data_IF_687813424126
#
_entry.id   IF_687813424126
#
_cell.length_a   1.000
_cell.length_b   1.000
_cell.length_c   1.000
_cell.angle_alpha   90.00
_cell.angle_beta   90.00
_cell.angle_gamma   90.00
#
_symmetry.space_group_name_H-M   'P 1'
#
loop_
_entity.id
_entity.type
_entity.pdbx_description
1 polymer ?
#
# COMPACT_ATOMS: atom_id res chain seq x y z
N UNK A 1 -6.32 26.65 -7.82
CA UNK A 1 -5.76 26.64 -6.25
C UNK A 1 -6.86 26.16 -5.71
N UNK A 2 -7.61 25.25 -5.80
CA UNK A 2 -8.94 24.67 -5.26
C UNK A 2 -8.43 23.05 -4.61
N UNK A 3 -7.66 22.50 -5.47
CA UNK A 3 -7.56 21.01 -6.06
C UNK A 3 -6.30 20.69 -4.92
N UNK A 4 -5.44 21.54 -4.85
CA UNK A 4 -3.69 21.19 -4.01
C UNK A 4 -4.51 20.96 -2.32
N UNK A 5 -5.56 21.65 -1.77
CA UNK A 5 -5.83 21.41 0.06
C UNK A 5 -6.42 20.67 -0.17
N UNK A 6 -7.15 19.88 -0.91
CA UNK A 6 -7.57 18.91 -0.60
C UNK A 6 -6.40 17.32 -0.58
N UNK A 7 -5.63 17.15 -1.00
CA UNK A 7 -4.61 16.31 -1.22
C UNK A 7 -3.58 16.33 0.03
N UNK A 8 -3.55 17.37 0.70
CA UNK A 8 -2.68 18.13 1.79
C UNK A 8 -3.00 17.59 2.85
N UNK A 9 -4.74 17.22 2.79
CA UNK A 9 -5.29 17.03 4.55
C UNK A 9 -5.75 15.57 4.18
N UNK A 10 -5.64 15.14 3.18
CA UNK A 10 -5.77 12.86 3.62
C UNK A 10 -4.73 12.58 3.82
N UNK A 11 -3.36 13.36 3.25
CA UNK A 11 -2.19 12.44 3.74
C UNK A 11 -1.74 13.03 4.74
N UNK A 12 -2.15 14.01 5.70
CA UNK A 12 -1.85 13.93 6.91
C UNK A 12 -2.40 13.46 8.05
N UNK A 13 -3.39 13.21 7.56
CA UNK A 13 -4.53 12.57 8.89
C UNK A 13 -3.67 10.89 9.09
N UNK A 14 -3.11 10.33 7.77
CA UNK A 14 -3.10 8.48 8.21
C UNK A 14 -1.74 8.25 9.03
N UNK A 15 -1.14 9.47 9.48
CA UNK A 15 0.61 9.76 10.25
C UNK A 15 -0.49 10.04 11.61
N UNK A 16 -1.56 10.26 11.78
CA UNK A 16 -1.78 10.92 13.08
C UNK A 16 -3.54 10.37 14.08
N UNK A 17 -3.59 8.81 13.11
CA UNK A 17 -4.53 7.98 14.14
C UNK A 17 -3.60 7.02 15.23
N UNK A 18 -2.82 7.37 15.76
CA UNK A 18 -2.41 7.25 17.31
C UNK A 18 -2.75 8.80 17.62
N UNK A 19 -3.95 9.10 18.81
CA UNK A 19 -4.90 9.80 19.30
C UNK A 19 -3.28 10.72 19.98
N UNK A 20 -3.91 12.08 19.62
CA UNK A 20 -3.13 13.03 20.11
C UNK A 20 -4.43 13.70 20.64
N UNK A 21 -5.15 12.91 21.73
CA UNK A 21 -5.34 13.37 23.38
C UNK A 21 -4.29 13.30 24.13
N UNK A 22 -3.66 14.58 24.65
CA UNK A 22 -2.87 14.80 25.83
C UNK A 22 -3.97 15.04 26.82
N UNK A 23 -3.84 13.24 27.28
CA UNK A 23 -4.08 13.24 28.88
C UNK A 23 -3.04 12.53 29.23
N UNK A 24 -2.29 13.94 29.80
CA UNK A 24 -1.31 13.54 30.98
C UNK A 24 -0.27 12.04 31.14
N UNK A 25 0.78 12.65 30.85
CA UNK A 25 1.62 11.15 30.86
C UNK A 25 2.04 10.38 32.33
N UNK A 26 1.15 9.61 32.99
CA UNK A 26 1.58 8.96 33.73
C UNK A 26 2.44 8.12 33.36
N UNK A 27 3.27 8.42 33.80
CA UNK A 27 4.77 7.30 34.12
C UNK A 27 4.48 5.76 33.70
N UNK A 28 4.47 5.18 32.79
CA UNK A 28 4.22 3.89 32.91
C UNK A 28 5.42 3.05 33.58
N UNK A 29 4.93 2.92 34.91
CA UNK A 29 5.62 1.70 35.39
C UNK A 29 4.96 0.28 35.03
N UNK A 30 5.65 -0.05 33.86
CA UNK A 30 5.41 -1.75 33.27
C UNK A 30 5.35 -2.50 34.80
N UNK A 31 4.67 -2.37 35.64
CA UNK A 31 4.27 -3.33 36.49
C UNK A 31 3.19 -3.84 35.78
N UNK A 32 2.85 -4.96 35.36
CA UNK A 32 2.23 -5.89 34.47
C UNK A 32 1.37 -6.15 35.47
N UNK A 33 -0.16 -4.83 36.13
CA UNK A 33 -0.83 -5.94 37.64
C UNK A 33 -1.38 -6.52 37.33
N UNK A 34 -1.02 -8.04 37.73
CA UNK A 34 -1.86 -9.11 37.11
C UNK A 34 -2.75 -8.82 38.76
N UNK A 35 -4.31 -8.38 38.44
CA UNK A 35 -5.22 -7.97 39.29
C UNK A 35 -5.50 -9.76 40.27
N UNK A 36 -5.00 -11.01 40.00
CA UNK A 36 -4.96 -11.94 40.57
C UNK A 36 -6.45 -12.62 40.31
N UNK A 37 -6.53 -13.73 39.76
CA UNK A 37 -7.64 -14.51 39.31
C UNK A 37 -7.31 -15.90 39.35
N UNK A 38 -7.95 -16.78 39.15
CA UNK A 38 -7.51 -18.65 38.93
C UNK A 38 -8.00 -18.36 37.40
N UNK A 39 -7.14 -19.44 36.94
CA UNK A 39 -6.72 -19.48 35.54
C UNK A 39 -8.42 -19.80 35.15
N UNK A 40 -9.18 -19.26 33.93
CA UNK A 40 -10.93 -19.67 33.65
C UNK A 40 -10.90 -20.23 32.32
N UNK A 41 -11.26 -21.23 31.84
CA UNK A 41 -11.45 -22.39 31.00
C UNK A 41 -12.70 -21.58 30.26
N UNK A 42 -12.11 -21.63 28.63
CA UNK A 42 -13.77 -21.14 28.22
C UNK A 42 -14.09 -22.34 27.18
N UNK A 43 -15.35 -22.45 26.39
CA UNK A 43 -15.14 -22.74 24.96
C UNK A 43 -15.42 -21.84 23.93
N UNK A 44 -15.84 -20.60 24.27
CA UNK A 44 -15.82 -19.52 23.17
C UNK A 44 -15.87 -18.26 23.79
N UNK A 45 -15.24 -17.24 23.09
CA UNK A 45 -15.36 -15.89 23.62
C UNK A 45 -15.14 -15.04 21.70
N UNK A 46 -16.38 -13.70 21.89
CA UNK A 46 -16.07 -13.23 21.17
C UNK A 46 -15.68 -11.67 21.41
N UNK A 47 -15.28 -10.50 21.47
CA UNK A 47 -15.08 -9.24 22.03
C UNK A 47 -15.25 -8.57 20.56
N UNK A 48 -16.39 -7.62 20.39
CA UNK A 48 -15.94 -6.34 19.60
C UNK A 48 -16.09 -4.85 20.21
N UNK A 49 -15.29 -4.84 19.39
CA UNK A 49 -14.94 -2.86 20.11
C UNK A 49 -15.41 -2.17 18.64
N UNK A 50 -15.56 -1.05 19.22
CA UNK A 50 -16.58 -0.12 18.00
C UNK A 50 -15.75 1.64 18.45
N UNK A 51 -16.10 2.64 17.64
CA UNK A 51 -15.59 3.61 17.88
C UNK A 51 -16.26 4.49 17.03
N UNK A 52 -15.98 5.75 16.32
CA UNK A 52 -16.60 6.64 16.04
C UNK A 52 -16.95 6.08 14.32
N UNK A 53 -15.34 5.41 13.72
CA UNK A 53 -15.59 4.70 12.79
C UNK A 53 -16.83 3.66 12.34
N UNK A 54 -16.79 3.58 11.31
CA UNK A 54 -17.39 2.50 10.23
C UNK A 54 -16.74 0.68 10.60
N UNK A 55 -15.73 0.74 11.56
CA UNK A 55 -15.51 -0.32 11.67
C UNK A 55 -15.12 -0.90 13.02
N UNK A 56 -15.48 -2.33 12.86
CA UNK A 56 -15.46 -3.00 14.38
C UNK A 56 -14.03 -3.96 14.26
N UNK A 57 -13.66 -3.82 15.30
CA UNK A 57 -12.26 -4.59 15.85
C UNK A 57 -12.82 -5.90 16.38
N UNK A 58 -13.14 -6.97 16.21
CA UNK A 58 -13.31 -8.15 16.53
C UNK A 58 -12.38 -9.33 17.23
N UNK A 59 -11.96 -9.41 18.01
CA UNK A 59 -11.13 -10.67 18.52
C UNK A 59 -12.51 -12.04 19.04
N UNK A 60 -12.24 -12.82 18.38
CA UNK A 60 -12.86 -14.39 18.74
C UNK A 60 -12.10 -15.58 19.27
N UNK A 61 -12.61 -16.40 19.54
CA UNK A 61 -11.67 -17.40 20.01
C UNK A 61 -12.62 -18.65 20.21
N UNK A 62 -12.33 -20.15 19.93
CA UNK A 62 -12.88 -21.46 20.89
C UNK A 62 -12.08 -22.63 21.03
N UNK A 63 -12.13 -23.14 21.73
CA UNK A 63 -11.38 -24.12 22.26
C UNK A 63 -11.62 -24.89 21.17
N UNK A 64 -10.43 -25.83 20.56
CA UNK A 64 -9.80 -26.93 19.57
C UNK A 64 -10.14 -28.19 20.56
N UNK A 65 -9.69 -29.15 19.93
CA UNK A 65 -9.55 -30.29 20.36
C UNK A 65 -8.04 -30.48 21.11
N UNK A 66 -6.88 -29.94 20.02
CA UNK A 66 -5.95 -29.83 20.60
C UNK A 66 -5.23 -28.21 21.16
N UNK A 67 -5.85 -27.63 21.49
CA UNK A 67 -5.76 -25.70 21.90
C UNK A 67 -6.44 -25.42 21.81
N UNK A 68 -6.57 -23.90 21.45
CA UNK A 68 -7.46 -22.85 20.86
C UNK A 68 -7.32 -22.46 19.07
N UNK A 69 -8.15 -21.67 18.70
CA UNK A 69 -8.19 -21.21 17.05
C UNK A 69 -8.48 -19.76 17.78
N UNK A 70 -8.19 -18.53 17.47
CA UNK A 70 -7.87 -17.51 17.36
C UNK A 70 -7.83 -16.60 16.41
N UNK A 71 -8.98 -15.37 16.01
CA UNK A 71 -8.90 -14.21 15.47
C UNK A 71 -8.94 -13.20 15.86
N UNK A 72 -8.17 -11.97 15.17
CA UNK A 72 -8.26 -10.89 15.07
C UNK A 72 -9.01 -10.21 13.66
N UNK A 73 -10.00 -9.88 13.26
CA UNK A 73 -10.08 -9.08 12.12
C UNK A 73 -10.74 -7.85 12.56
N UNK A 74 -10.95 -7.11 11.26
CA UNK A 74 -11.40 -5.60 11.48
C UNK A 74 -12.96 -5.94 10.47
N UNK A 75 -14.35 -5.73 10.84
CA UNK A 75 -15.17 -5.74 10.13
C UNK A 75 -15.85 -4.67 9.69
N UNK A 76 -16.42 -4.32 8.58
CA UNK A 76 -17.06 -3.11 8.18
C UNK A 76 -18.58 -3.41 7.30
N UNK A 77 -19.48 -3.36 7.32
CA UNK A 77 -20.72 -3.49 6.71
C UNK A 77 -20.74 -2.13 5.51
N UNK A 78 -20.71 -2.69 4.73
CA UNK A 78 -20.85 -2.12 3.40
C UNK A 78 -21.96 -3.04 2.38
N UNK A 79 -22.53 -1.53 2.01
CA UNK A 79 -23.78 -1.80 0.57
C UNK A 79 -23.44 -2.59 -0.34
N UNK A 80 -23.96 -4.02 -0.65
CA UNK A 80 -23.87 -4.79 -1.43
C UNK A 80 -24.99 -4.93 -2.78
N UNK A 81 -25.00 -4.18 -3.62
CA UNK A 81 -25.77 -4.24 -4.94
C UNK A 81 -26.90 -5.03 -5.51
N UNK A 82 -25.84 -6.47 -5.27
CA UNK A 82 -26.16 -7.84 -5.79
C UNK A 82 -27.20 -8.03 -4.71
N UNK A 83 -27.12 -7.70 -3.34
CA UNK A 83 -27.60 -8.64 -2.26
C UNK A 83 -29.23 -7.19 -2.07
N UNK A 84 -28.54 -6.08 -2.17
CA UNK A 84 -29.91 -5.74 -1.46
C UNK A 84 -29.15 -5.04 0.10
N UNK A 85 -28.56 -5.27 0.16
CA UNK A 85 -28.10 -5.19 1.86
C UNK A 85 -26.88 -4.82 1.95
N UNK A 86 -26.90 -4.65 3.56
CA UNK A 86 -25.36 -4.71 3.90
C UNK A 86 -25.00 -5.90 4.24
N UNK A 87 -23.30 -6.51 3.49
CA UNK A 87 -22.80 -7.68 3.71
C UNK A 87 -21.62 -7.34 4.42
N UNK A 88 -21.52 -8.32 5.38
CA UNK A 88 -20.39 -7.85 6.17
C UNK A 88 -18.95 -8.10 5.47
N UNK A 89 -17.88 -7.32 5.28
CA UNK A 89 -16.82 -7.17 4.60
C UNK A 89 -16.08 -7.24 6.32
N UNK A 90 -15.36 -8.63 5.97
CA UNK A 90 -13.94 -9.16 7.25
C UNK A 90 -12.43 -8.79 6.86
N UNK A 91 -11.90 -8.09 6.93
CA UNK A 91 -10.10 -8.06 6.85
C UNK A 91 -9.73 -8.72 8.00
N UNK A 92 -9.53 -9.96 7.72
CA UNK A 92 -8.36 -10.69 8.61
C UNK A 92 -7.04 -10.26 9.36
N UNK A 93 -7.46 -10.22 10.22
CA UNK A 93 -5.73 -9.16 10.53
C UNK A 93 -4.87 -10.31 10.87
N UNK A 94 -5.24 -11.61 11.96
CA UNK A 94 -4.48 -13.09 12.04
C UNK A 94 -5.56 -13.72 12.62
N UNK A 95 -5.07 -14.82 11.80
CA UNK A 95 -5.79 -16.18 12.27
C UNK A 95 -4.85 -17.45 12.56
N UNK A 96 -5.06 -17.68 13.90
CA UNK A 96 -4.24 -18.78 14.59
C UNK A 96 -4.97 -19.94 14.82
N UNK A 97 -4.41 -21.42 14.61
CA UNK A 97 -4.55 -22.47 15.13
C UNK A 97 -3.42 -22.90 16.22
N UNK A 98 -3.38 -22.63 17.28
CA UNK A 98 -2.41 -22.14 18.50
C UNK A 98 -2.94 -23.51 19.42
N UNK A 99 -1.63 -24.06 20.24
CA UNK A 99 -1.81 -25.46 20.86
C UNK A 99 -2.17 -25.21 22.66
N UNK A 100 -2.47 -25.95 23.39
CA UNK A 100 -2.95 -26.04 24.48
C UNK A 100 -2.08 -24.83 25.52
N UNK A 101 -0.59 -25.18 25.05
CA UNK A 101 0.16 -23.73 25.88
C UNK A 101 -0.47 -22.33 25.64
N UNK A 102 -0.68 -22.23 24.15
CA UNK A 102 -1.55 -20.55 24.30
C UNK A 102 -2.94 -20.86 25.17
N UNK A 103 -3.64 -21.57 24.78
CA UNK A 103 -5.03 -22.40 25.54
C UNK A 103 -5.07 -21.55 26.83
N UNK A 104 -3.92 -22.16 27.28
CA UNK A 104 -4.21 -22.48 28.95
C UNK A 104 -3.10 -20.87 29.22
N UNK A 105 -2.47 -19.82 28.51
CA UNK A 105 -1.51 -18.55 28.45
C UNK A 105 -3.66 -17.66 28.17
N UNK A 106 -4.27 -18.03 27.73
CA UNK A 106 -5.49 -17.13 27.45
C UNK A 106 -6.61 -17.18 28.75
N UNK A 107 -6.49 -18.61 28.86
CA UNK A 107 -7.38 -19.03 30.57
C UNK A 107 -6.71 -18.35 31.24
N UNK A 108 -5.58 -18.46 31.86
CA UNK A 108 -5.26 -17.56 32.67
C UNK A 108 -4.85 -15.57 32.55
N UNK A 109 -4.89 -15.68 31.57
CA UNK A 109 -5.32 -13.69 30.70
C UNK A 109 -6.69 -13.63 31.12
N UNK A 110 -7.83 -14.64 30.98
CA UNK A 110 -9.20 -14.32 31.43
C UNK A 110 -9.37 -14.40 33.39
N UNK A 111 -8.65 -15.28 33.93
CA UNK A 111 -8.88 -15.21 35.64
C UNK A 111 -8.06 -13.93 35.88
N UNK A 112 -6.97 -13.47 35.31
CA UNK A 112 -5.95 -12.04 35.80
C UNK A 112 -6.71 -11.14 35.75
N UNK A 113 -7.39 -11.12 34.42
CA UNK A 113 -8.73 -10.02 34.57
C UNK A 113 -10.02 -9.79 35.10
N UNK A 114 -10.19 -10.98 35.24
CA UNK A 114 -11.60 -11.18 36.52
C UNK A 114 -12.42 -11.25 35.33
N UNK A 115 -12.69 -11.87 34.38
CA UNK A 115 -13.66 -11.58 33.36
C UNK A 115 -15.02 -12.24 33.66
N UNK A 116 -15.41 -13.39 34.83
CA UNK A 116 -16.21 -13.50 35.37
C UNK A 116 -16.92 -11.97 35.97
N UNK A 117 -16.05 -10.99 36.87
CA UNK A 117 -16.84 -10.19 37.26
C UNK A 117 -17.85 -9.34 35.79
N UNK A 118 -17.63 -9.78 34.60
CA UNK A 118 -17.99 -8.95 33.80
C UNK A 118 -19.24 -8.71 33.40
N UNK A 119 -19.82 -10.14 34.12
CA UNK A 119 -20.97 -10.87 34.20
C UNK A 119 -22.00 -10.32 34.26
N UNK A 120 -23.07 -9.86 33.37
CA UNK A 120 -24.05 -8.85 33.03
C UNK A 120 -23.92 -7.36 33.59
N UNK A 121 -22.56 -6.92 33.13
CA UNK A 121 -22.24 -5.58 33.01
C UNK A 121 -22.72 -4.51 31.59
N UNK A 122 -23.39 -3.32 32.13
CA UNK A 122 -23.99 -2.80 30.78
C UNK A 122 -23.82 -1.51 31.49
N UNK A 123 -22.82 -1.03 31.37
CA UNK A 123 -21.66 0.65 31.29
C UNK A 123 -22.78 1.53 30.22
N UNK A 124 -22.96 2.85 30.87
CA UNK A 124 -22.85 4.17 29.36
C UNK A 124 -22.52 5.01 30.02
N UNK A 125 -21.29 5.99 29.37
CA UNK A 125 -21.18 7.51 29.64
C UNK A 125 -21.84 8.06 28.58
N UNK A 126 -22.78 8.93 29.29
CA UNK A 126 -23.26 9.95 28.10
C UNK A 126 -22.85 11.63 27.51
N UNK A 127 -21.71 11.80 28.38
CA UNK A 127 -21.09 12.91 28.76
C UNK A 127 -19.39 12.47 28.16
N UNK A 128 -18.95 11.46 27.50
CA UNK A 128 -17.96 11.07 26.52
C UNK A 128 -18.22 11.10 25.05
N UNK A 129 -17.68 11.18 24.20
CA UNK A 129 -17.87 11.75 23.37
C UNK A 129 -16.89 11.15 22.06
N UNK A 130 -16.75 10.20 22.70
CA UNK A 130 -15.30 9.27 21.76
C UNK A 130 -16.31 8.10 21.19
N UNK A 131 -17.53 7.88 21.08
CA UNK A 131 -17.88 6.58 20.84
C UNK A 131 -17.73 5.50 20.77
N UNK A 132 -16.81 5.32 21.88
CA UNK A 132 -15.60 4.16 21.95
C UNK A 132 -17.25 3.17 22.55
N UNK A 133 -17.09 2.12 21.93
CA UNK A 133 -18.27 0.91 22.61
C UNK A 133 -17.57 -0.62 22.66
N UNK A 134 -17.68 -1.83 23.40
CA UNK A 134 -17.23 -2.20 24.08
C UNK A 134 -18.52 -3.82 23.90
N UNK A 135 -18.09 -4.81 23.28
CA UNK A 135 -19.66 -5.98 23.66
C UNK A 135 -18.55 -7.53 23.65
N UNK A 136 -18.77 -8.34 24.69
CA UNK A 136 -18.17 -9.26 25.31
C UNK A 136 -19.28 -10.20 25.29
N UNK A 137 -18.86 -11.65 24.73
CA UNK A 137 -19.68 -12.84 24.79
C UNK A 137 -18.69 -13.53 25.20
N UNK A 138 -19.00 -14.49 26.24
CA UNK A 138 -18.07 -16.24 26.55
C UNK A 138 -19.07 -17.15 26.76
N UNK A 139 -18.62 -18.21 26.54
CA UNK A 139 -19.24 -19.62 27.14
C UNK A 139 -18.09 -20.36 27.83
N UNK A 140 -18.10 -20.70 29.24
CA UNK A 140 -16.95 -20.84 29.96
C UNK A 140 -17.58 -22.63 29.49
N UNK A 141 -16.09 -23.12 29.88
CA UNK A 141 -16.49 -24.71 30.29
C UNK A 141 -17.36 -25.37 30.81
N UNK A 142 -18.17 -24.91 31.84
CA UNK A 142 -19.18 -25.39 32.56
C UNK A 142 -20.19 -25.17 31.96
N UNK A 143 -20.58 -23.98 30.88
CA UNK A 143 -21.69 -23.99 30.20
C UNK A 143 -22.60 -22.76 30.43
N UNK A 144 -21.94 -21.72 31.70
CA UNK A 144 -21.65 -20.46 32.14
C UNK A 144 -21.55 -19.39 30.67
N UNK A 145 -22.71 -18.40 30.64
CA UNK A 145 -22.65 -17.41 29.29
C UNK A 145 -22.24 -16.34 30.29
N UNK A 146 -21.49 -15.45 30.00
CA UNK A 146 -20.52 -14.06 30.38
C UNK A 146 -20.95 -13.22 29.37
N UNK A 147 -22.47 -11.85 29.83
CA UNK A 147 -22.23 -11.06 28.67
C UNK A 147 -22.10 -9.63 29.37
N UNK A 148 -21.51 -8.72 28.61
CA UNK A 148 -21.04 -7.48 28.95
C UNK A 148 -21.13 -6.43 27.88
N UNK A 149 -21.54 -5.42 28.03
CA UNK A 149 -21.60 -4.27 26.95
C UNK A 149 -21.43 -2.50 28.09
N UNK A 150 -20.62 -1.99 27.15
CA UNK A 150 -20.17 -1.04 27.63
C UNK A 150 -20.23 -0.12 26.40
N UNK A 151 -20.43 1.80 26.43
CA UNK A 151 -20.70 2.76 25.58
C UNK A 151 -20.21 3.84 26.60
N UNK A 152 -18.54 4.03 26.35
CA UNK A 152 -17.90 5.03 27.03
C UNK A 152 -17.35 4.59 28.41
N UNK A 153 -18.21 3.63 29.05
CA UNK A 153 -18.50 3.14 30.45
C UNK A 153 -17.61 1.84 30.26
N UNK A 154 -16.91 1.21 30.84
CA UNK A 154 -16.37 -0.37 30.41
C UNK A 154 -16.45 -1.16 31.55
N UNK A 155 -16.29 -2.19 31.92
CA UNK A 155 -15.36 -3.64 32.96
C UNK A 155 -14.26 -2.67 33.83
N UNK A 156 -14.14 -2.97 34.95
CA UNK A 156 -12.92 -2.73 35.65
C UNK A 156 -11.94 -3.89 34.41
N UNK A 157 -10.26 -3.01 34.54
CA UNK A 157 -9.67 -3.95 33.44
C UNK A 157 -9.54 -3.66 32.40
N UNK A 158 -10.91 -3.63 31.59
CA UNK A 158 -11.24 -4.00 30.26
C UNK A 158 -10.01 -3.46 29.23
N UNK A 159 -9.54 -1.69 29.66
CA UNK A 159 -8.61 -1.51 28.31
C UNK A 159 -6.90 -2.32 28.59
N UNK A 160 -6.87 -2.87 29.69
CA UNK A 160 -5.83 -3.46 30.04
C UNK A 160 -5.85 -5.10 29.14
N UNK A 161 -6.88 -5.77 29.71
CA UNK A 161 -7.23 -6.88 29.13
C UNK A 161 -7.08 -6.95 27.31
N UNK A 162 -7.89 -5.71 27.24
CA UNK A 162 -7.65 -6.31 25.74
C UNK A 162 -6.46 -5.84 24.88
N UNK A 163 -5.66 -4.63 25.32
CA UNK A 163 -4.37 -4.53 25.06
C UNK A 163 -3.26 -6.25 25.24
N UNK A 164 -3.69 -6.78 26.17
CA UNK A 164 -3.07 -7.98 26.23
C UNK A 164 -3.61 -9.30 25.71
N UNK A 165 -5.33 -9.11 25.20
CA UNK A 165 -5.37 -10.17 23.99
C UNK A 165 -5.13 -9.67 23.14
N UNK A 166 -4.99 -8.56 22.44
CA UNK A 166 -4.60 -8.10 21.34
C UNK A 166 -3.11 -8.61 20.52
N UNK A 167 -2.32 -8.38 21.73
CA UNK A 167 -0.42 -9.24 22.03
C UNK A 167 -0.64 -10.15 21.75
N UNK A 168 -1.57 -11.10 22.48
CA UNK A 168 -1.53 -12.61 22.34
C UNK A 168 -1.65 -12.99 21.02
N UNK A 169 -2.56 -12.75 20.51
CA UNK A 169 -2.83 -12.62 18.93
C UNK A 169 -1.86 -12.31 18.17
N UNK A 170 -2.27 -11.00 18.23
CA UNK A 170 -1.11 -10.17 16.91
C UNK A 170 0.42 -10.19 17.32
N UNK A 171 0.97 -11.05 18.26
CA UNK A 171 2.51 -10.71 18.25
C UNK A 171 2.98 -12.19 17.64
N UNK A 172 4.18 -12.40 17.29
CA UNK A 172 4.97 -13.88 17.49
C UNK A 172 6.40 -13.41 17.63
N UNK A 173 7.04 -14.51 18.28
CA UNK A 173 8.38 -14.55 18.80
C UNK A 173 8.54 -15.31 17.25
N UNK A 174 9.33 -14.50 16.60
CA UNK A 174 10.02 -15.82 15.58
C UNK A 174 10.73 -17.05 16.25
N UNK A 175 10.89 -18.22 15.60
CA UNK A 175 10.79 -19.77 16.34
C UNK A 175 11.45 -20.35 15.12
N UNK A 176 11.48 -20.18 13.57
CA UNK A 176 11.76 -21.08 12.12
C UNK A 176 12.39 -19.68 11.73
N UNK A 177 13.26 -19.79 10.30
CA UNK A 177 13.30 -19.25 9.65
C UNK A 177 11.89 -19.15 8.74
N UNK A 178 11.75 -20.64 8.73
CA UNK A 178 10.17 -20.09 7.52
C UNK A 178 8.74 -19.16 8.21
N UNK A 179 8.54 -18.17 7.79
CA UNK A 179 8.04 -17.17 8.18
C UNK A 179 6.36 -16.90 7.51
N UNK A 180 5.66 -17.03 7.41
CA UNK A 180 4.35 -17.07 6.70
C UNK A 180 3.53 -15.85 7.53
N UNK A 181 2.65 -14.77 6.68
CA UNK A 181 1.26 -14.19 6.86
C UNK A 181 -0.13 -14.83 6.83
N UNK A 182 0.11 -15.64 5.75
CA UNK A 182 -1.25 -16.69 5.22
C UNK A 182 -1.18 -15.79 3.76
N UNK A 183 -0.85 -15.01 3.66
CA UNK A 183 -0.79 -14.36 1.93
C UNK A 183 0.33 -14.98 1.19
N UNK A 184 1.50 -14.37 1.95
CA UNK A 184 3.34 -15.17 1.29
C UNK A 184 3.97 -15.65 2.66
N UNK A 185 4.91 -16.14 2.00
CA UNK A 185 5.63 -16.87 3.01
C UNK A 185 7.56 -16.30 2.85
N UNK A 186 8.08 -16.12 3.10
CA UNK A 186 9.28 -15.53 3.55
C UNK A 186 10.52 -16.65 4.14
N UNK A 187 11.52 -16.70 3.98
CA UNK A 187 13.05 -17.16 4.38
C UNK A 187 13.60 -16.02 5.20
N UNK A 188 13.59 -16.16 6.70
CA UNK A 188 13.94 -15.15 7.74
C UNK A 188 15.68 -15.82 7.82
N UNK A 189 16.29 -14.94 8.51
CA UNK A 189 17.78 -14.59 8.99
C UNK A 189 17.48 -16.43 10.18
N UNK A 190 18.49 -16.35 10.23
CA UNK A 190 18.65 -17.64 11.29
C UNK A 190 19.13 -16.79 12.44
N UNK A 191 19.73 -16.02 12.41
CA UNK A 191 20.10 -14.68 13.36
C UNK A 191 18.87 -14.02 14.03
N UNK A 192 17.85 -13.99 13.05
CA UNK A 192 16.34 -13.48 13.69
C UNK A 192 15.69 -14.52 14.71
N UNK A 193 16.03 -15.57 14.32
CA UNK A 193 15.32 -16.92 15.12
C UNK A 193 15.86 -16.73 16.68
N UNK A 194 14.71 -16.54 17.58
CA UNK A 194 14.87 -16.65 19.00
C UNK A 194 14.86 -14.88 19.51
N UNK A 195 15.41 -14.32 18.58
CA UNK A 195 15.94 -12.87 18.85
C UNK A 195 14.73 -11.53 18.50
N UNK A 196 14.28 -11.65 17.42
CA UNK A 196 13.32 -10.96 16.54
C UNK A 196 11.63 -11.82 16.74
N UNK A 197 10.59 -10.64 17.14
CA UNK A 197 9.33 -10.55 16.98
C UNK A 197 8.80 -10.11 16.18
N UNK A 198 7.60 -10.63 15.61
CA UNK A 198 7.20 -10.03 14.76
C UNK A 198 5.57 -9.40 14.77
N UNK A 199 5.23 -8.29 14.42
CA UNK A 199 3.38 -7.79 15.06
C UNK A 199 2.80 -7.67 14.02
N UNK A 200 1.26 -8.62 13.69
CA UNK A 200 0.60 -8.23 12.44
C UNK A 200 -0.67 -7.02 12.91
N UNK A 201 -0.93 -5.99 11.64
CA UNK A 201 -1.47 -5.11 11.84
C UNK A 201 -2.32 -5.42 10.87
N UNK A 202 -3.55 -4.16 9.64
CA UNK A 202 -3.81 -4.55 9.19
C UNK A 202 -3.17 -3.89 8.04
N UNK A 203 -2.92 -4.80 6.73
CA UNK A 203 -2.09 -4.69 5.73
C UNK A 203 -0.91 -4.67 5.76
N UNK A 204 -0.25 -5.21 7.60
CA UNK A 204 1.63 -5.04 7.41
C UNK A 204 1.86 -6.01 8.38
N UNK A 205 2.81 -5.90 8.08
CA UNK A 205 3.76 -7.12 9.37
C UNK A 205 5.18 -6.38 9.59
N UNK A 206 5.09 -6.37 10.76
CA UNK A 206 5.83 -5.06 11.85
C UNK A 206 7.48 -6.41 12.42
N UNK A 207 8.62 -6.39 12.06
CA UNK A 207 9.50 -6.77 12.56
C UNK A 207 10.25 -6.27 13.78
N UNK A 208 10.36 -6.69 15.04
CA UNK A 208 10.74 -5.51 15.97
C UNK A 208 11.88 -6.48 16.93
N UNK A 209 12.86 -6.14 18.37
CA UNK A 209 13.21 -6.24 19.10
C UNK A 209 12.60 -6.02 20.53
N UNK A 210 12.65 -6.36 21.50
CA UNK A 210 12.87 -5.91 22.55
C UNK A 210 13.53 -5.24 23.03
N UNK A 211 13.17 -3.67 23.91
CA UNK A 211 14.17 -3.17 24.49
C UNK A 211 14.39 -3.23 26.45
N UNK A 212 15.57 -3.42 26.83
CA UNK A 212 15.86 -3.51 27.84
C UNK A 212 15.18 -2.87 29.04
N UNK A 213 14.41 -1.57 28.89
CA UNK A 213 13.80 -0.98 30.02
C UNK A 213 12.22 -1.02 29.37
N UNK A 214 11.93 -2.35 28.76
CA UNK A 214 10.35 -2.59 28.11
C UNK A 214 10.05 -1.79 27.05
N UNK A 215 9.22 -2.08 26.36
CA UNK A 215 8.79 -1.64 25.22
C UNK A 215 10.00 -2.19 23.76
N UNK A 216 9.17 -1.71 22.69
CA UNK A 216 9.71 -2.58 20.96
C UNK A 216 10.14 -1.44 20.32
N UNK A 217 11.24 -2.53 19.68
CA UNK A 217 11.92 -1.54 19.08
C UNK A 217 11.76 -1.91 17.52
N UNK A 218 10.51 -1.60 16.77
CA UNK A 218 10.50 -1.93 15.43
C UNK A 218 10.89 -1.50 14.38
N UNK A 219 12.22 -2.31 13.26
CA UNK A 219 12.95 -1.70 12.47
C UNK A 219 13.06 -2.13 11.21
N UNK A 220 12.22 -3.44 10.67
CA UNK A 220 11.57 -3.37 9.67
C UNK A 220 10.12 -3.70 9.17
N UNK A 221 9.97 -3.46 8.34
CA UNK A 221 8.24 -3.86 7.74
C UNK A 221 8.18 -4.03 6.81
N UNK A 222 7.18 -4.98 6.36
CA UNK A 222 6.77 -5.64 4.96
C UNK A 222 5.49 -5.05 4.88
N UNK A 223 4.56 -4.08 4.32
CA UNK A 223 3.32 -3.51 3.85
C UNK A 223 2.83 -4.68 2.69
N UNK A 224 1.68 -4.77 3.20
CA UNK A 224 1.01 -5.64 1.75
C UNK A 224 -0.47 -4.90 1.92
N UNK A 225 -0.73 -3.91 0.89
CA UNK A 225 -1.39 -3.15 1.03
C UNK A 225 -2.35 -3.34 -0.40
N UNK A 226 -3.97 -3.23 -0.36
CA UNK A 226 -4.46 -3.43 -1.56
C UNK A 226 -4.64 -2.34 -2.84
N UNK A 227 -4.45 -0.99 -2.03
CA UNK A 227 -4.29 0.59 -2.26
C UNK A 227 -3.18 0.86 -3.12
N UNK A 228 -2.16 0.10 -3.13
CA UNK A 228 -0.92 0.53 -3.76
C UNK A 228 0.51 0.14 -3.27
N UNK A 229 1.32 0.57 -3.81
CA UNK A 229 2.89 0.35 -2.69
C UNK A 229 3.20 1.24 -1.70
N UNK A 230 3.46 1.26 -0.80
CA UNK A 230 3.33 2.11 0.40
C UNK A 230 4.39 3.70 -0.22
N UNK A 231 4.06 4.52 0.32
CA UNK A 231 5.10 6.12 0.01
C UNK A 231 6.25 5.93 -0.25
N UNK A 232 6.79 6.65 -1.31
CA UNK A 232 8.20 6.56 -0.93
C UNK A 232 9.11 7.61 -0.10
N UNK A 233 8.53 8.63 0.83
CA UNK A 233 8.91 9.06 1.58
C UNK A 233 9.70 8.14 3.03
N UNK A 234 9.15 6.83 2.45
CA UNK A 234 9.52 5.86 3.78
C UNK A 234 11.04 5.15 3.60
N UNK A 235 11.82 5.50 4.30
CA UNK A 235 13.18 5.06 4.43
C UNK A 235 13.46 4.05 3.84
N UNK A 236 14.34 3.16 3.47
CA UNK A 236 14.58 1.92 2.63
C UNK A 236 13.77 1.38 1.91
N UNK A 237 12.50 2.41 1.59
CA UNK A 237 11.54 1.01 0.98
C UNK A 237 11.82 0.94 -0.44
N UNK A 238 11.41 -0.44 -0.64
CA UNK A 238 11.61 -1.19 -1.92
C UNK A 238 10.29 -1.90 -2.27
N UNK A 239 9.87 -1.52 -3.52
CA UNK A 239 8.56 -2.69 -4.24
C UNK A 239 9.27 -3.68 -4.21
N UNK A 240 8.47 -4.62 -3.52
CA UNK A 240 8.73 -5.89 -3.50
C UNK A 240 8.32 -6.49 -4.95
N UNK A 241 7.08 -6.80 -4.81
CA UNK A 241 6.39 -7.04 -6.24
C UNK A 241 4.69 -7.18 -5.51
N UNK A 242 3.57 -8.09 -6.14
CA UNK A 242 2.50 -8.15 -5.74
C UNK A 242 1.98 -9.17 -5.68
N UNK A 243 0.90 -10.04 -4.84
CA UNK A 243 0.38 -11.14 -4.62
C UNK A 243 -0.74 -10.53 -4.91
N UNK A 244 -1.17 -12.06 -5.85
CA UNK A 244 -2.61 -11.74 -6.87
C UNK A 244 -3.52 -13.23 -6.63
N UNK A 245 -4.27 -12.88 -6.11
CA UNK A 245 -5.64 -14.50 -6.09
C UNK A 245 -6.86 -13.87 -6.24
N UNK A 246 -7.02 -14.14 -7.56
CA UNK A 246 -8.33 -13.99 -8.00
C UNK A 246 -8.18 -12.20 -8.39
N UNK A 247 -9.31 -11.62 -7.54
CA UNK A 247 -10.06 -10.04 -8.01
C UNK A 247 -8.97 -9.58 -6.49
N UNK A 248 -8.35 -10.19 -6.04
CA UNK A 248 -7.46 -10.14 -4.49
C UNK A 248 -6.13 -9.30 -5.54
N UNK A 249 -5.58 -8.31 -5.01
CA UNK A 249 -4.30 -7.69 -5.53
C UNK A 249 -3.57 -7.10 -4.33
N UNK A 250 -2.66 -7.80 -3.77
CA UNK A 250 -1.99 -7.22 -2.95
C UNK A 250 -0.67 -6.48 -3.24
N UNK A 251 -0.37 -5.32 -3.07
CA UNK A 251 1.11 -4.50 -3.11
C UNK A 251 2.12 -4.54 -2.04
N UNK A 252 3.09 -5.73 -2.60
CA UNK A 252 4.15 -5.92 -1.32
C UNK A 252 5.07 -5.25 -1.40
N UNK A 253 5.80 -4.23 0.17
CA UNK A 253 6.83 -3.48 0.09
C UNK A 253 7.36 -3.42 1.42
N UNK A 254 8.86 -3.46 1.48
CA UNK A 254 9.50 -4.04 2.39
C UNK A 254 10.27 -2.49 2.86
N UNK A 255 10.17 -2.21 3.82
CA UNK A 255 10.90 -0.96 3.85
C UNK A 255 11.50 -0.86 5.77
N UNK A 256 12.30 -0.14 5.67
CA UNK A 256 13.13 0.36 7.28
C UNK A 256 11.97 1.03 8.01
N UNK A 257 12.14 0.37 9.42
CA UNK A 257 11.99 2.00 10.55
C UNK A 257 12.92 2.35 10.86
N UNK A 258 13.35 2.22 12.54
CA UNK A 258 14.25 2.18 13.45
C UNK A 258 15.53 1.51 12.76
N UNK A 259 16.60 2.02 13.06
CA UNK A 259 18.04 1.70 12.94
C UNK A 259 18.28 1.24 14.32
N UNK A 260 18.33 -0.22 14.36
CA UNK A 260 19.00 -0.77 15.91
C UNK A 260 20.20 0.10 16.56
N UNK A 261 20.76 -0.04 15.89
CA UNK A 261 22.29 1.05 16.13
C UNK A 261 21.78 2.68 16.99
N UNK A 262 21.07 3.01 16.65
CA UNK A 262 20.85 3.97 17.42
C UNK A 262 20.02 4.43 18.61
N UNK A 263 19.54 2.67 19.04
CA UNK A 263 19.57 2.64 20.25
C UNK A 263 20.08 1.50 21.04
N UNK A 264 21.67 1.53 20.81
CA UNK A 264 22.35 0.34 21.42
C UNK A 264 22.36 0.30 22.90
N UNK A 265 21.93 1.42 23.51
CA UNK A 265 21.92 1.32 25.28
C UNK A 265 20.52 0.68 25.46
N UNK A 266 19.76 0.75 24.71
CA UNK A 266 18.40 0.02 24.97
C UNK A 266 18.10 -1.46 25.18
N UNK A 267 18.90 -1.65 23.77
CA UNK A 267 18.47 -2.96 23.25
C UNK A 267 20.19 -4.35 23.86
N UNK A 268 19.46 -5.30 23.48
CA UNK A 268 20.40 -6.42 23.72
C UNK A 268 21.67 -6.57 22.92
N UNK A 269 22.89 -6.85 23.48
CA UNK A 269 24.04 -7.32 22.60
C UNK A 269 23.44 -8.03 21.44
N UNK A 270 22.45 -9.19 21.28
CA UNK A 270 22.24 -10.11 20.22
C UNK A 270 21.38 -9.18 19.66
N UNK A 271 20.46 -8.54 19.81
CA UNK A 271 19.35 -7.53 19.33
C UNK A 271 20.68 -6.15 18.09
N UNK A 272 21.71 -6.00 18.85
CA UNK A 272 22.68 -5.30 17.73
C UNK A 272 23.33 -5.81 16.90
N UNK A 273 23.76 -7.04 16.95
CA UNK A 273 24.53 -7.66 15.84
C UNK A 273 24.04 -8.31 14.56
N UNK A 274 22.29 -8.01 14.77
CA UNK A 274 21.20 -8.20 13.76
C UNK A 274 21.66 -7.40 12.78
N UNK A 275 22.13 -5.29 13.53
CA UNK A 275 22.18 -4.05 12.82
C UNK A 275 23.68 -4.52 11.62
N UNK A 276 24.76 -5.22 12.13
CA UNK A 276 26.14 -5.65 11.21
C UNK A 276 25.29 -6.11 9.47
N UNK A 277 24.23 -6.97 9.88
CA UNK A 277 24.10 -7.78 8.59
C UNK A 277 22.81 -7.17 7.69
N UNK A 278 22.02 -6.32 8.85
CA UNK A 278 20.93 -5.81 8.12
C UNK A 278 20.40 -5.76 6.70
N UNK A 279 21.22 -4.65 6.20
CA UNK A 279 21.30 -5.07 4.56
C UNK A 279 21.17 -5.86 3.43
N UNK A 280 21.87 -6.95 4.22
CA UNK A 280 22.07 -8.23 3.74
C UNK A 280 20.78 -9.77 4.09
N UNK A 281 20.48 -9.21 4.87
CA UNK A 281 19.46 -9.82 5.66
C UNK A 281 18.34 -9.67 5.04
N UNK A 282 17.85 -7.99 4.93
CA UNK A 282 16.74 -7.45 4.49
C UNK A 282 16.67 -7.78 2.49
N UNK A 283 17.35 -7.91 1.98
CA UNK A 283 17.95 -8.62 0.40
C UNK A 283 17.20 -9.67 0.58
N UNK A 284 18.01 -10.63 1.62
CA UNK A 284 17.84 -12.29 1.51
C UNK A 284 16.12 -12.49 1.92
N UNK A 285 15.39 -11.33 2.64
CA UNK A 285 14.29 -11.81 3.10
C UNK A 285 13.43 -11.44 1.83
N UNK A 286 13.54 -10.33 1.17
CA UNK A 286 12.31 -9.76 -0.20
C UNK A 286 12.89 -10.91 -1.54
N UNK A 287 13.85 -11.71 -1.60
CA UNK A 287 14.27 -11.91 -2.55
C UNK A 287 13.73 -13.51 -2.55
N UNK A 288 13.37 -13.82 -1.14
CA UNK A 288 12.72 -15.04 -1.01
C UNK A 288 11.32 -15.41 -0.65
N UNK A 289 10.45 -14.25 -1.30
CA UNK A 289 9.04 -13.98 -1.06
C UNK A 289 8.40 -14.83 -2.11
N UNK A 290 7.56 -15.46 -1.73
CA UNK A 290 6.69 -16.27 -2.56
C UNK A 290 5.26 -16.08 -2.19
N UNK A 291 4.27 -16.19 -2.89
CA UNK A 291 2.63 -16.39 -2.15
C UNK A 291 2.25 -17.69 -1.97
N UNK A 292 0.96 -18.01 -1.33
CA UNK A 292 0.99 -19.26 -0.20
C UNK A 292 -0.83 -19.35 -0.64
N UNK A 293 -1.15 -20.38 -0.37
CA UNK A 293 -3.16 -20.23 -0.15
C UNK A 293 -3.29 -19.70 -1.45
N UNK A 294 -2.99 -20.31 -2.56
CA UNK A 294 -3.70 -19.16 -4.06
C UNK A 294 -3.47 -17.92 -4.30
N UNK A 295 -2.35 -17.13 -3.99
CA UNK A 295 -1.66 -15.96 -4.06
C UNK A 295 -0.53 -16.48 -4.86
N UNK A 296 -0.41 -16.00 -6.30
CA UNK A 296 0.70 -15.68 -7.18
C UNK A 296 1.55 -14.62 -6.80
N UNK A 297 2.71 -14.78 -6.46
CA UNK A 297 4.11 -13.45 -6.64
C UNK A 297 4.65 -13.02 -7.76
N UNK A 298 4.16 -11.86 -8.23
CA UNK A 298 4.84 -11.36 -9.47
C UNK A 298 5.67 -10.21 -9.08
N UNK A 299 6.97 -10.41 -9.00
CA UNK A 299 8.07 -9.23 -8.73
C UNK A 299 8.30 -8.39 -9.06
N UNK A 300 8.87 -7.22 -8.47
CA UNK A 300 8.72 -5.82 -9.09
C UNK A 300 10.80 -5.78 -9.56
N UNK A 301 10.69 -6.80 -10.42
CA UNK A 301 11.96 -7.11 -10.60
C UNK A 301 12.31 -5.95 -12.42
N UNK A 302 11.18 -5.53 -12.80
CA UNK A 302 11.10 -4.15 -14.23
C UNK A 302 11.03 -5.19 -15.00
N UNK A 303 10.77 -6.41 -15.11
CA UNK A 303 10.76 -7.43 -16.34
C UNK A 303 8.76 -6.98 -16.97
N UNK A 304 7.77 -6.62 -15.91
CA UNK A 304 6.88 -6.41 -16.31
C UNK A 304 6.26 -5.11 -16.36
N UNK A 305 5.52 -5.16 -17.64
CA UNK A 305 4.89 -3.26 -17.61
C UNK A 305 3.51 -3.15 -17.33
N UNK A 306 3.61 -3.06 -16.01
CA UNK A 306 1.96 -2.79 -15.16
C UNK A 306 1.15 -2.17 -15.80
N UNK A 307 -0.13 -1.68 -15.54
CA UNK A 307 -1.37 -0.95 -15.77
C UNK A 307 -0.94 0.73 -15.76
N UNK A 308 -0.39 0.93 -14.17
CA UNK A 308 -0.54 1.93 -13.61
C UNK A 308 1.03 3.00 -14.45
N UNK A 309 2.17 2.03 -14.58
CA UNK A 309 3.24 2.64 -15.07
C UNK A 309 3.12 2.87 -16.68
N UNK A 310 2.23 1.97 -17.65
CA UNK A 310 1.89 2.23 -18.68
C UNK A 310 0.83 3.07 -19.00
N UNK A 311 -0.04 3.61 -18.34
CA UNK A 311 -0.76 4.94 -17.97
C UNK A 311 -0.29 6.22 -17.84
N UNK A 312 0.73 5.98 -17.28
CA UNK A 312 1.67 7.58 -17.02
C UNK A 312 2.94 7.30 -17.88
N UNK A 313 3.19 6.15 -18.78
CA UNK A 313 4.17 6.41 -20.12
C UNK A 313 2.93 6.78 -21.06
N UNK A 314 1.92 6.60 -21.32
CA UNK A 314 0.74 6.70 -22.44
C UNK A 314 0.82 8.60 -22.31
N UNK A 315 0.65 9.11 -21.01
CA UNK A 315 0.45 10.15 -20.62
C UNK A 315 1.81 11.76 -20.85
N UNK A 316 2.17 10.75 -20.88
CA UNK A 316 3.65 11.57 -20.95
C UNK A 316 3.77 11.38 -22.49
N UNK A 317 3.56 9.83 -23.44
CA UNK A 317 3.88 9.96 -24.97
C UNK A 317 2.86 11.19 -25.77
N UNK A 318 1.31 10.83 -25.09
CA UNK A 318 0.58 12.05 -25.44
C UNK A 318 1.10 13.30 -25.42
N UNK A 319 1.21 13.64 -24.34
CA UNK A 319 1.94 15.25 -24.12
C UNK A 319 3.25 15.50 -25.09
N UNK A 320 4.12 14.52 -25.30
CA UNK A 320 5.46 14.97 -26.14
C UNK A 320 4.54 14.74 -27.85
N UNK A 321 3.96 13.87 -28.05
CA UNK A 321 3.22 14.37 -29.25
C UNK A 321 2.49 15.11 -29.78
N UNK A 322 1.65 16.09 -28.36
CA UNK A 322 0.76 16.84 -28.55
C UNK A 322 1.52 18.07 -28.61
N UNK A 323 3.01 18.30 -28.38
CA UNK A 323 3.82 19.52 -28.10
C UNK A 323 4.28 19.71 -29.26
N UNK A 324 4.81 18.09 -30.22
CA UNK A 324 5.75 18.32 -31.53
C UNK A 324 4.59 18.55 -32.97
N UNK A 325 3.56 18.04 -32.63
CA UNK A 325 2.40 17.89 -33.69
C UNK A 325 1.32 19.19 -33.54
N UNK A 326 0.91 19.68 -32.38
CA UNK A 326 -0.30 20.74 -31.96
C UNK A 326 0.15 21.52 -31.15
N UNK A 327 1.21 22.17 -31.02
CA UNK A 327 1.44 23.46 -30.32
C UNK A 327 0.65 24.72 -30.36
N UNK A 328 0.28 24.53 -31.83
CA UNK A 328 -0.40 26.07 -32.11
C UNK A 328 -2.00 26.34 -31.24
N UNK A 329 -2.73 24.89 -30.69
CA UNK A 329 -3.48 25.02 -30.38
C UNK A 329 -3.72 24.47 -29.08
N UNK A 330 -2.43 23.71 -28.31
CA UNK A 330 -2.21 23.28 -27.46
C UNK A 330 -1.87 24.58 -26.29
N UNK A 331 -2.28 24.88 -25.13
CA UNK A 331 -2.25 25.97 -24.22
C UNK A 331 -0.56 26.67 -23.05
N UNK A 332 -0.24 26.96 -24.35
CA UNK A 332 1.16 27.03 -23.48
C UNK A 332 1.14 28.89 -23.18
N UNK A 333 0.38 29.43 -23.76
CA UNK A 333 0.37 30.69 -23.46
C UNK A 333 1.38 31.42 -23.94
N UNK A 334 2.44 31.17 -24.98
CA UNK A 334 3.33 31.39 -25.15
C UNK A 334 3.15 32.28 -26.70
N UNK A 335 3.61 33.43 -27.06
CA UNK A 335 3.25 33.92 -28.21
C UNK A 335 4.40 33.56 -29.53
N UNK A 336 3.30 33.26 -30.76
CA UNK A 336 3.93 32.57 -31.87
C UNK A 336 4.68 33.47 -32.77
N UNK A 337 6.03 32.84 -32.98
CA UNK A 337 6.65 34.14 -33.72
C UNK A 337 6.91 33.34 -34.94
N UNK A 338 6.86 34.51 -36.30
CA UNK A 338 6.72 34.71 -37.70
C UNK A 338 8.50 33.86 -38.22
N UNK A 339 8.45 32.96 -38.39
CA UNK A 339 9.77 32.41 -39.21
C UNK A 339 9.78 32.00 -40.08
N UNK A 340 10.68 31.97 -41.02
CA UNK A 340 10.38 31.72 -42.38
C UNK A 340 8.32 31.50 -43.13
N UNK A 341 8.27 32.71 -42.70
CA UNK A 341 6.31 32.83 -43.73
C UNK A 341 5.67 31.60 -42.41
N UNK A 342 6.23 30.73 -41.70
CA UNK A 342 4.92 30.41 -40.92
C UNK A 342 5.38 30.62 -39.71
N UNK A 343 4.38 30.58 -38.86
CA UNK A 343 3.99 30.92 -36.92
C UNK A 343 4.56 29.20 -36.56
N UNK A 344 5.22 29.78 -35.68
CA UNK A 344 6.13 28.59 -34.95
C UNK A 344 6.14 28.94 -33.20
N UNK A 345 6.01 28.64 -32.27
CA UNK A 345 6.16 28.44 -30.80
C UNK A 345 6.97 27.49 -29.94
N UNK A 346 7.53 27.64 -28.81
CA UNK A 346 8.88 27.10 -28.62
C UNK A 346 8.31 25.73 -28.11
N UNK A 347 9.05 24.68 -28.51
CA UNK A 347 7.83 23.05 -27.95
C UNK A 347 8.12 22.83 -26.88
N UNK A 348 8.09 23.47 -25.83
CA UNK A 348 8.17 23.71 -24.49
C UNK A 348 8.14 24.72 -23.76
N UNK A 349 7.35 25.40 -22.75
CA UNK A 349 7.21 26.24 -22.44
C UNK A 349 8.50 26.47 -21.30
N UNK A 350 8.50 28.27 -21.32
CA UNK A 350 10.29 28.70 -20.73
C UNK A 350 10.70 28.11 -19.64
N UNK A 351 9.69 27.89 -18.61
CA UNK A 351 10.00 27.15 -17.50
C UNK A 351 10.55 25.75 -17.34
N UNK A 352 10.50 25.09 -18.71
CA UNK A 352 10.70 24.26 -18.51
C UNK A 352 12.16 23.47 -18.83
N UNK A 353 13.14 25.28 -19.05
CA UNK A 353 14.49 25.00 -19.19
C UNK A 353 15.20 24.00 -20.28
N UNK A 354 13.77 23.81 -21.38
CA UNK A 354 14.66 22.44 -22.15
C UNK A 354 14.31 22.97 -23.63
N UNK A 355 15.10 24.10 -24.49
CA UNK A 355 15.13 24.86 -25.53
C UNK A 355 16.31 24.20 -26.40
N UNK A 356 16.49 23.38 -26.33
CA UNK A 356 18.00 22.83 -27.11
C UNK A 356 17.32 21.87 -27.96
N UNK A 357 17.93 20.96 -28.79
CA UNK A 357 17.40 20.22 -29.75
C UNK A 357 17.61 18.70 -28.68
N UNK A 358 19.54 18.46 -28.38
CA UNK A 358 19.98 17.55 -27.27
C UNK A 358 18.34 17.58 -26.43
N UNK A 359 18.38 19.09 -25.59
CA UNK A 359 17.57 18.91 -24.41
C UNK A 359 15.73 18.02 -24.60
N UNK A 360 15.38 18.49 -26.39
CA UNK A 360 14.41 18.15 -26.98
C UNK A 360 14.62 16.61 -26.61
N UNK A 361 15.73 16.07 -27.49
CA UNK A 361 15.69 14.50 -27.54
C UNK A 361 15.85 13.87 -26.33
N UNK A 362 16.40 14.64 -25.34
CA UNK A 362 16.52 13.64 -24.09
C UNK A 362 15.31 13.43 -23.47
N UNK A 363 14.04 14.56 -23.78
CA UNK A 363 12.29 14.37 -23.11
C UNK A 363 12.19 12.91 -23.45
N UNK A 364 12.59 13.35 -25.36
CA UNK A 364 11.66 11.96 -26.18
C UNK A 364 12.25 10.64 -25.72
N UNK A 365 13.53 10.53 -25.38
CA UNK A 365 14.21 9.14 -25.24
C UNK A 365 13.70 8.47 -23.73
N UNK A 366 12.70 9.45 -22.65
CA UNK A 366 12.27 8.93 -21.08
C UNK A 366 11.24 8.29 -21.73
N UNK A 367 10.47 8.49 -22.85
CA UNK A 367 9.48 8.04 -23.35
C UNK A 367 9.16 6.76 -24.76
N UNK A 368 10.52 7.51 -25.64
CA UNK A 368 10.23 6.43 -26.78
C UNK A 368 11.38 6.10 -27.09
N UNK A 369 11.63 4.76 -27.61
CA UNK A 369 13.20 4.32 -28.42
C UNK A 369 13.88 5.78 -29.17
N UNK A 370 15.09 5.38 -28.66
CA UNK A 370 15.92 6.08 -29.47
C UNK A 370 16.36 5.87 -31.17
N UNK A 371 15.60 4.87 -31.97
CA UNK A 371 15.07 4.63 -33.34
C UNK A 371 13.99 5.67 -33.57
N UNK A 372 13.06 5.26 -32.95
CA UNK A 372 11.95 6.46 -33.02
C UNK A 372 11.98 7.56 -32.77
N UNK A 373 12.75 8.13 -31.96
CA UNK A 373 12.89 9.75 -31.52
C UNK A 373 13.52 9.76 -32.37
N UNK A 374 14.97 9.52 -33.02
CA UNK A 374 15.49 10.13 -34.02
C UNK A 374 15.18 10.51 -35.02
N UNK A 375 14.41 9.30 -35.45
CA UNK A 375 13.18 9.28 -36.69
C UNK A 375 12.81 10.33 -36.51
N UNK A 376 11.49 10.77 -35.57
CA UNK A 376 10.47 11.01 -35.47
C UNK A 376 10.75 12.89 -35.62
N UNK A 377 12.48 13.48 -35.17
CA UNK A 377 12.80 14.32 -34.88
C UNK A 377 13.54 15.08 -36.54
N UNK A 378 14.06 14.00 -37.00
CA UNK A 378 14.90 13.63 -38.00
C UNK A 378 13.97 14.37 -39.06
N UNK A 379 12.42 13.87 -38.90
CA UNK A 379 11.35 14.17 -40.15
C UNK A 379 10.68 15.29 -39.53
N UNK A 380 10.53 15.68 -38.85
CA UNK A 380 10.00 16.86 -38.09
C UNK A 380 10.78 17.98 -39.10
N UNK A 381 12.24 17.88 -38.39
CA UNK A 381 13.28 18.92 -39.10
C UNK A 381 13.01 18.96 -40.87
N UNK A 382 13.04 17.74 -41.68
CA UNK A 382 12.74 17.69 -42.84
C UNK A 382 11.35 18.25 -43.44
N UNK A 383 10.38 18.56 -42.45
CA UNK A 383 9.28 18.63 -43.21
C UNK A 383 8.65 20.47 -42.37
N UNK A 384 10.15 20.64 -41.75
CA UNK A 384 10.10 22.13 -40.99
C UNK A 384 8.75 22.28 -40.19
N UNK A 385 8.26 21.40 -39.53
CA UNK A 385 7.43 21.38 -38.37
C UNK A 385 8.20 21.36 -36.93
N UNK A 386 9.42 21.40 -37.16
CA UNK A 386 10.52 21.23 -36.18
C UNK A 386 11.64 22.00 -36.31
N UNK A 387 11.80 23.29 -35.79
CA UNK A 387 13.29 24.11 -36.29
C UNK A 387 14.23 24.74 -35.38
N UNK A 388 15.31 24.67 -35.47
CA UNK A 388 16.18 25.35 -34.50
C UNK A 388 16.30 26.69 -35.45
N UNK A 389 16.17 27.68 -34.27
CA UNK A 389 16.54 29.20 -34.10
C UNK A 389 17.25 29.88 -33.17
N UNK A 390 18.28 30.45 -33.43
CA UNK A 390 18.98 31.19 -32.68
C UNK A 390 19.44 30.24 -31.16
N UNK A 391 19.78 28.97 -31.25
CA UNK A 391 19.98 28.31 -29.91
C UNK A 391 18.75 27.56 -29.53
N UNK A 392 17.13 28.01 -30.37
CA UNK A 392 16.13 27.21 -29.66
C UNK A 392 15.75 26.98 -30.41
N UNK A 393 14.73 25.69 -29.83
CA UNK A 393 13.48 24.88 -30.43
C UNK A 393 12.58 25.31 -30.88
N UNK A 394 11.93 25.50 -31.93
CA UNK A 394 10.25 25.86 -32.39
C UNK A 394 9.63 24.40 -33.14
N UNK A 395 8.66 24.37 -32.84
CA UNK A 395 7.14 23.66 -33.33
C UNK A 395 6.50 24.82 -34.16
N UNK A 396 6.01 24.25 -35.56
CA UNK A 396 4.88 24.92 -36.57
C UNK A 396 3.58 24.78 -35.70
N UNK A 397 3.09 26.13 -35.65
CA UNK A 397 1.61 26.13 -35.15
C UNK A 397 0.68 25.53 -36.57
N UNK A 398 0.36 24.17 -36.13
CA UNK A 398 -0.60 23.62 -36.98
C UNK A 398 -1.84 23.34 -36.02
N UNK A 399 -3.32 23.47 -36.75
CA UNK A 399 -4.59 23.26 -36.30
C UNK A 399 -4.59 21.48 -36.58
N UNK A 400 -5.52 21.17 -36.00
CA UNK A 400 -6.51 19.53 -35.94
C UNK A 400 -6.96 19.79 -37.22
N UNK A 401 -7.47 18.26 -37.74
CA UNK A 401 -7.59 18.38 -39.21
C UNK A 401 -9.05 17.39 -38.86
N UNK A 402 -9.56 17.27 -38.27
CA UNK A 402 -10.55 16.04 -37.63
C UNK A 402 -11.50 16.85 -36.59
N UNK A 403 -12.50 15.93 -36.17
CA UNK A 403 -13.28 15.41 -34.77
C UNK A 403 -12.19 14.94 -34.19
N UNK A 404 -11.84 15.50 -33.22
CA UNK A 404 -10.80 15.28 -32.18
C UNK A 404 -11.85 13.99 -31.18
N UNK A 405 -11.22 13.19 -30.56
CA UNK A 405 -11.99 12.44 -29.61
C UNK A 405 -12.37 12.85 -28.54
N UNK A 406 -13.34 11.86 -28.23
CA UNK A 406 -14.11 12.57 -26.69
C UNK A 406 -13.08 12.39 -25.72
N UNK A 407 -12.54 11.40 -25.64
CA UNK A 407 -11.22 10.91 -24.27
C UNK A 407 -10.64 9.86 -25.52
N UNK A 408 -9.71 9.45 -24.39
CA UNK A 408 -8.88 8.85 -24.59
C UNK A 408 -7.82 7.95 -23.33
N UNK A 409 -7.72 6.47 -23.25
CA UNK A 409 -7.36 6.03 -21.81
C UNK A 409 -6.58 4.74 -22.37
N UNK A 410 -5.81 4.36 -21.27
CA UNK A 410 -5.54 2.48 -21.40
C UNK A 410 -5.98 1.84 -21.19
N UNK A 411 -6.26 1.14 -21.94
CA UNK A 411 -7.83 -0.53 -21.72
C UNK A 411 -7.07 -0.85 -21.16
N UNK A 412 -5.84 -2.07 -21.42
CA UNK A 412 -5.17 -2.75 -20.78
C UNK A 412 -3.90 -2.29 -21.31
N UNK A 413 -2.80 -3.28 -20.90
CA UNK A 413 -1.81 -3.97 -21.42
C UNK A 413 -1.56 -4.99 -21.33
N UNK A 414 -0.86 -5.48 -22.99
CA UNK A 414 -1.26 -7.38 -22.99
C UNK A 414 0.80 -7.35 -22.92
N UNK A 415 1.06 -8.36 -22.84
CA UNK A 415 2.61 -8.98 -22.70
C UNK A 415 2.43 -9.72 -23.92
N UNK A 416 3.41 -9.44 -25.12
CA UNK A 416 3.55 -10.12 -26.51
C UNK A 416 4.74 -11.09 -26.77
N UNK A 417 5.65 -11.19 -25.45
CA UNK A 417 6.69 -12.02 -25.06
C UNK A 417 7.86 -11.38 -25.06
N UNK A 418 8.60 -11.80 -24.52
CA UNK A 418 10.28 -11.53 -25.14
C UNK A 418 10.87 -10.16 -24.38
N UNK A 419 9.76 -10.14 -23.55
CA UNK A 419 9.58 -8.27 -22.27
C UNK A 419 9.31 -7.27 -23.19
N UNK A 420 8.53 -8.02 -24.25
CA UNK A 420 7.77 -6.72 -25.26
C UNK A 420 6.17 -6.41 -24.47
N UNK A 421 5.40 -5.23 -24.93
CA UNK A 421 4.23 -5.28 -24.41
C UNK A 421 3.27 -4.21 -25.15
N UNK A 422 2.00 -4.71 -25.39
CA UNK A 422 1.52 -3.57 -26.07
C UNK A 422 0.52 -2.85 -25.26
N UNK A 423 0.58 -1.67 -25.32
CA UNK A 423 -0.42 -0.96 -24.37
C UNK A 423 -1.62 -0.41 -25.22
N UNK A 424 -2.68 -1.18 -24.76
CA UNK A 424 -3.71 -1.04 -25.77
C UNK A 424 -4.74 0.37 -25.59
N UNK A 425 -4.78 1.79 -25.83
CA UNK A 425 -5.25 2.98 -25.88
C UNK A 425 -6.88 2.57 -26.42
N UNK A 426 -7.61 3.05 -26.11
CA UNK A 426 -9.34 3.02 -26.19
C UNK A 426 -9.42 4.56 -26.32
N UNK A 427 -9.83 5.22 -27.70
CA UNK A 427 -10.12 6.08 -28.46
C UNK A 427 -11.69 6.46 -28.55
N UNK A 428 -12.46 7.22 -27.51
CA UNK A 428 -14.00 7.53 -28.14
C UNK A 428 -14.19 8.52 -28.88
N UNK A 429 -14.84 7.85 -30.05
CA UNK A 429 -14.69 9.20 -31.06
C UNK A 429 -15.94 9.58 -31.01
N UNK A 430 -16.43 10.70 -31.92
CA UNK A 430 -17.68 11.28 -32.39
C UNK A 430 -17.59 10.69 -33.78
N UNK A 431 -19.57 10.61 -34.11
CA UNK A 431 -20.67 11.25 -33.34
C UNK A 431 -21.32 10.32 -31.84
N UNK A 432 -21.05 9.14 -32.17
CA UNK A 432 -21.76 7.66 -31.67
C UNK A 432 -20.71 7.24 -30.28
N UNK A 433 -20.09 7.57 -29.79
CA UNK A 433 -18.90 7.69 -28.77
C UNK A 433 -18.48 6.43 -29.09
N UNK A 434 -18.15 5.64 -30.46
CA UNK A 434 -17.60 4.40 -30.82
C UNK A 434 -16.01 4.25 -30.23
N UNK A 435 -15.55 2.98 -29.96
CA UNK A 435 -14.13 2.67 -29.52
C UNK A 435 -13.55 2.49 -30.59
N UNK A 436 -12.40 2.89 -30.73
CA UNK A 436 -11.18 3.19 -31.56
C UNK A 436 -9.96 2.27 -30.84
N UNK A 437 -9.27 1.53 -30.92
CA UNK A 437 -8.60 0.33 -30.05
C UNK A 437 -6.68 0.45 -31.00
N UNK A 438 -5.68 1.20 -30.16
CA UNK A 438 -4.45 1.51 -30.96
C UNK A 438 -3.66 0.90 -29.57
N UNK A 439 -2.57 0.14 -30.60
CA UNK A 439 -1.67 -1.01 -29.90
C UNK A 439 -0.12 0.25 -29.58
N UNK A 440 0.23 0.28 -28.63
CA UNK A 440 1.33 0.81 -28.81
C UNK A 440 2.23 0.15 -28.13
N UNK A 441 3.05 -0.42 -29.50
CA UNK A 441 4.50 -1.18 -28.83
C UNK A 441 5.00 -0.69 -27.52
N UNK A 442 5.62 -1.55 -26.36
CA UNK A 442 6.66 -1.08 -25.48
C UNK A 442 7.36 -2.05 -25.26
N UNK A 443 8.96 -1.76 -24.81
CA UNK A 443 9.60 -2.69 -24.80
C UNK A 443 10.83 -2.05 -23.63
N UNK A 444 11.92 -2.44 -23.33
CA UNK A 444 12.93 -1.58 -22.53
C UNK A 444 13.99 -1.07 -23.34
N UNK A 445 14.18 -0.26 -23.21
CA UNK A 445 15.58 0.88 -23.68
C UNK A 445 17.01 -0.06 -23.33
N UNK A 446 17.66 0.41 -23.33
CA UNK A 446 19.45 0.08 -22.62
C UNK A 446 19.32 0.50 -21.49
N UNK A 447 19.08 1.18 -20.62
CA UNK A 447 18.78 1.33 -19.52
C UNK A 447 17.46 0.69 -18.64
N UNK A 448 16.89 0.08 -19.26
CA UNK A 448 16.29 -1.24 -18.74
C UNK A 448 14.69 -0.35 -18.53
N UNK A 449 14.58 0.57 -18.64
CA UNK A 449 13.12 1.53 -18.80
C UNK A 449 12.00 1.08 -19.52
N UNK A 450 10.51 0.96 -19.53
CA UNK A 450 10.17 0.71 -20.65
C UNK A 450 9.71 2.28 -21.58
N UNK A 451 9.98 1.66 -23.22
CA UNK A 451 9.45 3.04 -23.77
C UNK A 451 8.83 2.64 -25.12
N UNK A 452 7.89 3.33 -25.66
CA UNK A 452 7.34 3.14 -26.72
C UNK A 452 8.58 2.82 -28.29
N UNK A 453 8.25 1.83 -28.68
CA UNK A 453 9.09 1.57 -30.11
C UNK A 453 8.77 1.81 -31.21
N UNK A 454 7.20 2.09 -30.96
CA UNK A 454 6.33 3.23 -31.92
C UNK A 454 5.22 3.55 -31.18
N UNK A 455 5.14 4.76 -32.14
CA UNK A 455 3.71 5.47 -31.40
C UNK A 455 3.12 5.54 -32.94
N UNK A 456 2.10 4.58 -33.10
CA UNK A 456 1.07 4.34 -34.73
C UNK A 456 0.55 6.23 -34.70
N UNK A 457 1.03 7.01 -35.15
CA UNK A 457 0.44 8.27 -35.57
C UNK A 457 -1.31 8.00 -35.04
N UNK A 458 -1.92 8.91 -34.20
CA UNK A 458 -2.85 8.83 -34.06
C UNK A 458 -3.70 9.89 -35.34
N UNK A 459 -3.05 9.74 -36.28
CA UNK A 459 -4.53 10.18 -37.52
C UNK A 459 -5.13 9.45 -37.77
N UNK A 460 -5.77 8.57 -37.18
CA UNK A 460 -6.78 7.88 -37.53
C UNK A 460 -7.99 7.95 -36.67
N UNK A 461 -7.30 8.67 -35.37
CA UNK A 461 -8.29 9.70 -34.67
C UNK A 461 -8.24 11.15 -34.44
N UNK A 462 -7.75 11.70 -35.99
CA UNK A 462 -8.26 12.94 -36.31
C UNK A 462 -10.30 13.08 -36.85
#
# INVERSE_FOLDING_TARGET
>A
MKKQLLRTLCLGLLVLLFSACAKKHNTNNNDNAYYGGDPMDFKSFQLVQTDMTAQRRVYEGYKTENGVHLEYYISTEMWDDKTSGNVECRNVVRAIDADESVFQKLCALFGNYRIAEWAGFRGHDSQALDGSGMCFEAVLADGTEINAQGTNSFPKNYSSFTQELCKLITTERISSVHFSDGTYEITLPESWVGTVAASFSEGQVAFFVDKLGGGELTFFIIDSDTYGYAPDSYKGRVEVGRLISGEDERFITARDNYAIASYASEVSEEALELWENYESDKLSIVESLRGVNGYAFYPEDGTTLYYANARDLADKARSLWLSLNFAGEYPGGEKPVRLKRRNYVPIFPSYAFTNTLEGVRKKFLEVFSEEFTDKTLRQAMADRDLIVYKDNVYVACKKCKGKASYSSYVDCVREEGGGKFAVVIAAKMPPDGHKLYVDLPAEKNAAGAFVFSDYPYWDKSE
#
